data_IF_457995128846
#
_entry.id   IF_457995128846
#
_cell.length_a   1.000
_cell.length_b   1.000
_cell.length_c   1.000
_cell.angle_alpha   90.00
_cell.angle_beta   90.00
_cell.angle_gamma   90.00
#
_symmetry.space_group_name_H-M   'P 1'
#
loop_
_entity.id
_entity.type
_entity.pdbx_description
1 polymer ?
#
# COMPACT_ATOMS: atom_id res chain seq x y z
N UNK A 1 9.38 -23.85 -39.81
CA UNK A 1 9.80 -22.82 -38.59
C UNK A 1 8.88 -21.64 -38.61
N UNK A 2 8.14 -21.51 -38.54
CA UNK A 2 7.23 -19.93 -38.36
C UNK A 2 6.26 -19.75 -37.36
N UNK A 3 6.20 -20.93 -36.94
CA UNK A 3 5.02 -20.99 -35.48
C UNK A 3 5.70 -20.89 -34.14
N UNK A 4 7.09 -20.97 -34.22
CA UNK A 4 7.45 -20.77 -32.54
C UNK A 4 8.33 -19.41 -32.32
N UNK A 5 7.75 -18.03 -33.41
CA UNK A 5 8.00 -17.26 -32.93
C UNK A 5 6.93 -16.38 -32.57
N UNK A 6 5.48 -17.22 -33.00
CA UNK A 6 4.62 -15.92 -32.29
C UNK A 6 4.08 -16.53 -30.76
N UNK A 7 5.26 -17.74 -30.31
CA UNK A 7 4.93 -17.66 -28.77
C UNK A 7 5.84 -16.91 -27.96
N UNK A 8 7.30 -16.28 -29.06
CA UNK A 8 8.06 -15.82 -28.19
C UNK A 8 7.98 -14.46 -27.11
N UNK A 9 6.52 -13.51 -28.39
CA UNK A 9 6.55 -12.32 -28.37
C UNK A 9 5.19 -12.17 -27.66
N UNK A 10 4.89 -13.29 -27.14
CA UNK A 10 3.84 -12.65 -25.95
C UNK A 10 4.21 -13.06 -24.63
N UNK A 11 5.53 -13.61 -24.25
CA UNK A 11 6.17 -13.87 -23.40
C UNK A 11 6.91 -12.23 -22.46
N UNK A 12 7.14 -11.14 -23.78
CA UNK A 12 7.57 -10.19 -23.05
C UNK A 12 6.71 -9.10 -22.47
N UNK A 13 5.41 -9.36 -22.66
CA UNK A 13 4.34 -8.89 -21.89
C UNK A 13 4.36 -8.80 -20.62
N UNK A 14 4.60 -9.64 -19.81
CA UNK A 14 4.68 -10.06 -18.44
C UNK A 14 5.88 -8.50 -17.34
N UNK A 15 5.13 -7.49 -18.11
CA UNK A 15 5.93 -6.62 -17.09
C UNK A 15 5.44 -7.40 -15.41
N UNK A 16 7.05 -7.31 -14.84
CA UNK A 16 6.77 -7.77 -13.53
C UNK A 16 6.45 -6.43 -13.07
N UNK A 17 5.32 -6.28 -12.44
CA UNK A 17 4.71 -5.12 -11.68
C UNK A 17 4.99 -5.17 -9.92
N UNK A 18 6.38 -5.05 -10.00
CA UNK A 18 6.83 -4.89 -8.40
C UNK A 18 6.31 -4.02 -8.36
N UNK A 19 5.01 -4.21 -7.24
CA UNK A 19 4.62 -3.20 -6.15
C UNK A 19 5.82 -2.52 -5.13
N UNK A 20 6.23 -1.49 -5.50
CA UNK A 20 7.08 -0.36 -4.70
C UNK A 20 7.14 -0.89 -3.24
N UNK A 21 7.44 -1.51 -2.34
CA UNK A 21 7.63 -1.86 -0.96
C UNK A 21 8.72 -0.51 -0.41
N UNK A 22 7.62 0.18 0.23
CA UNK A 22 8.75 1.05 1.14
C UNK A 22 8.27 1.36 2.63
N UNK A 23 9.33 1.18 3.41
CA UNK A 23 9.47 1.38 4.46
C UNK A 23 9.02 2.63 5.10
N UNK A 24 8.44 2.94 5.96
CA UNK A 24 7.68 3.86 6.66
C UNK A 24 7.34 4.18 8.09
N UNK A 25 7.62 5.14 8.64
CA UNK A 25 7.38 5.22 10.24
C UNK A 25 5.88 5.91 10.62
N UNK A 26 4.98 5.23 11.02
CA UNK A 26 3.67 5.99 11.64
C UNK A 26 4.27 6.72 13.19
N UNK A 27 3.89 7.78 12.92
CA UNK A 27 4.13 8.83 13.81
C UNK A 27 3.03 8.98 15.23
N UNK A 28 1.59 8.89 14.34
CA UNK A 28 1.11 8.93 15.35
C UNK A 28 -0.78 8.39 14.67
N UNK A 29 -1.52 7.94 15.42
CA UNK A 29 -3.07 7.98 14.58
C UNK A 29 -4.15 8.40 15.63
N UNK A 30 -4.76 9.01 14.58
CA UNK A 30 -5.97 9.76 15.34
C UNK A 30 -7.77 9.11 14.71
N UNK A 31 -8.28 9.22 15.79
CA UNK A 31 -9.53 8.80 14.89
C UNK A 31 -10.74 10.23 15.22
N UNK A 32 -11.03 10.12 14.11
CA UNK A 32 -11.94 11.65 14.40
C UNK A 32 -13.20 11.46 13.15
N UNK A 33 -14.00 11.10 14.03
CA UNK A 33 -15.77 11.45 12.99
C UNK A 33 -16.11 10.41 12.45
N UNK A 34 -15.36 8.84 12.48
CA UNK A 34 -15.57 7.56 11.51
C UNK A 34 -14.16 7.55 10.82
N UNK A 35 -13.32 9.01 11.15
CA UNK A 35 -12.06 8.14 9.92
C UNK A 35 -10.99 8.09 10.52
N UNK A 36 -10.64 7.33 10.28
CA UNK A 36 -8.83 6.83 10.75
C UNK A 36 -7.62 7.64 10.15
N UNK A 37 -7.00 8.31 10.80
CA UNK A 37 -6.26 9.43 10.01
C UNK A 37 -5.00 8.51 11.24
N UNK A 38 -3.99 8.49 9.70
CA UNK A 38 -2.66 8.06 10.23
C UNK A 38 -1.43 8.33 9.31
N UNK A 39 -0.57 9.25 10.33
CA UNK A 39 0.44 10.43 9.96
C UNK A 39 1.28 9.17 9.76
N UNK A 40 2.22 9.27 8.61
CA UNK A 40 3.59 8.60 8.36
C UNK A 40 4.80 9.62 8.13
N UNK A 41 5.74 9.70 8.44
CA UNK A 41 6.82 9.35 7.67
C UNK A 41 7.71 9.01 6.71
N UNK A 42 7.59 9.05 5.33
CA UNK A 42 8.43 8.31 4.19
C UNK A 42 10.29 8.38 4.25
N UNK A 43 10.78 7.98 4.94
CA UNK A 43 12.14 7.33 5.22
C UNK A 43 12.92 7.98 4.18
N UNK A 44 12.80 8.20 2.68
CA UNK A 44 13.30 8.46 1.88
C UNK A 44 12.74 10.32 1.44
N UNK A 45 11.94 10.54 1.86
CA UNK A 45 11.26 12.30 1.69
C UNK A 45 11.19 13.30 2.32
N UNK A 46 11.95 12.86 3.95
CA UNK A 46 11.58 13.68 4.58
C UNK A 46 10.56 14.59 5.10
N UNK A 47 9.40 13.64 4.60
CA UNK A 47 8.18 14.11 4.34
C UNK A 47 7.12 13.29 5.16
N UNK A 48 5.76 13.88 6.14
CA UNK A 48 5.10 13.75 6.74
C UNK A 48 3.69 13.58 5.86
N UNK A 49 3.19 12.67 5.48
CA UNK A 49 2.06 12.29 5.18
C UNK A 49 0.48 11.66 5.71
N UNK A 50 -0.44 12.32 5.97
CA UNK A 50 -1.68 11.88 6.46
C UNK A 50 -2.29 10.08 5.41
N UNK A 51 -2.33 9.33 6.20
CA UNK A 51 -3.23 8.24 5.76
C UNK A 51 -4.36 8.30 5.94
N UNK A 52 -6.12 8.16 5.45
CA UNK A 52 -7.00 7.95 5.32
C UNK A 52 -7.81 6.40 5.60
N UNK A 53 -8.63 6.00 6.64
CA UNK A 53 -9.40 4.77 6.24
C UNK A 53 -10.43 4.91 6.90
N UNK A 54 -11.95 4.38 6.58
CA UNK A 54 -13.03 4.66 7.42
C UNK A 54 -12.96 3.67 8.14
N UNK A 55 -13.45 4.00 9.11
CA UNK A 55 -13.51 3.08 10.37
C UNK A 55 -14.94 2.13 10.62
N UNK A 56 -14.80 1.18 10.60
CA UNK A 56 -15.75 0.20 10.73
C UNK A 56 -15.71 -1.07 9.21
N UNK A 57 -14.87 -0.22 8.60
CA UNK A 57 -13.97 -1.46 7.29
C UNK A 57 -12.79 -2.62 7.85
N UNK A 58 -13.81 -3.37 7.10
CA UNK A 58 -12.85 -4.82 7.33
C UNK A 58 -11.47 -4.44 7.41
N UNK A 59 -10.58 -3.47 6.34
CA UNK A 59 -9.62 -3.13 6.26
C UNK A 59 -8.68 -1.92 6.77
N UNK A 60 -9.28 -1.10 7.64
CA UNK A 60 -9.12 0.18 8.29
C UNK A 60 -8.72 -0.02 9.66
N UNK A 61 -6.70 -0.12 10.40
CA UNK A 61 -6.98 -0.34 11.53
C UNK A 61 -6.68 1.03 12.11
N UNK A 62 -6.46 1.24 13.69
CA UNK A 62 -5.48 2.28 13.87
C UNK A 62 -3.78 1.79 14.11
N UNK A 63 -3.22 1.72 13.39
CA UNK A 63 -1.73 1.33 14.19
C UNK A 63 -1.05 2.43 14.96
N UNK A 64 0.23 1.56 15.78
CA UNK A 64 0.91 1.99 16.89
C UNK A 64 1.66 2.94 16.25
N UNK A 65 2.22 3.80 17.13
CA UNK A 65 3.89 4.46 16.46
C UNK A 65 4.63 2.97 16.41
N UNK A 66 5.88 3.05 15.02
CA UNK A 66 6.30 2.26 14.64
C UNK A 66 6.81 2.36 12.93
N UNK A 67 7.64 1.61 12.88
CA UNK A 67 7.86 1.05 11.46
C UNK A 67 7.00 -0.31 10.91
N UNK A 68 6.75 0.04 9.81
CA UNK A 68 6.01 -0.66 8.60
C UNK A 68 6.28 -1.03 7.84
N UNK A 69 5.90 -1.75 6.86
CA UNK A 69 5.96 -1.84 5.29
C UNK A 69 4.46 -0.98 4.57
N UNK A 70 4.75 -0.37 3.73
CA UNK A 70 3.75 0.58 3.00
C UNK A 70 4.33 -0.04 1.24
N UNK A 71 2.82 -0.80 0.81
CA UNK A 71 2.66 -0.99 -0.41
C UNK A 71 1.35 -0.56 -1.54
N UNK A 72 2.69 0.83 -2.17
CA UNK A 72 1.64 1.41 -3.11
C UNK A 72 0.81 0.66 -4.20
N UNK A 73 -0.76 1.09 -3.94
CA UNK A 73 -1.39 -0.03 -5.16
C UNK A 73 -1.35 0.99 -6.42
N UNK A 74 -1.82 0.30 -7.45
CA UNK A 74 -1.59 0.85 -8.91
C UNK A 74 -2.88 1.83 -8.81
N UNK A 75 -3.21 2.93 -10.05
CA UNK A 75 -4.09 3.98 -9.86
C UNK A 75 -5.15 3.34 -10.57
N UNK A 76 -6.20 3.57 -9.61
CA UNK A 76 -7.66 3.43 -9.73
C UNK A 76 -7.67 2.21 -9.18
N UNK A 77 -6.90 1.22 -8.40
CA UNK A 77 -7.26 0.27 -7.45
C UNK A 77 -7.23 0.10 -5.76
N UNK A 78 -8.19 -0.54 -5.38
CA UNK A 78 -8.47 -0.28 -3.84
C UNK A 78 -10.07 0.72 -3.74
N UNK A 79 -10.24 0.49 -2.22
CA UNK A 79 -11.45 0.88 -1.76
C UNK A 79 -12.10 2.02 -2.14
N UNK A 80 -10.72 3.04 -2.19
CA UNK A 80 -11.08 4.36 -2.09
C UNK A 80 -10.99 5.06 -3.60
N UNK A 81 -11.43 6.32 -4.12
CA UNK A 81 -11.41 7.20 -4.74
C UNK A 81 -10.10 7.60 -4.78
N UNK A 82 -8.86 7.28 -4.84
CA UNK A 82 -7.56 8.15 -4.08
C UNK A 82 -6.48 7.40 -4.37
N UNK A 83 -5.11 7.65 -4.58
CA UNK A 83 -4.27 6.74 -4.40
C UNK A 83 -4.11 5.60 -2.98
N UNK A 84 -4.56 4.51 -3.49
CA UNK A 84 -4.68 3.93 -2.02
C UNK A 84 -3.52 3.03 -1.84
N UNK A 85 -3.26 2.75 -0.67
CA UNK A 85 -1.43 2.24 0.05
C UNK A 85 -1.86 1.06 0.97
N UNK A 86 -1.80 -0.19 0.94
CA UNK A 86 -1.47 -0.74 2.19
C UNK A 86 -0.31 -0.49 3.18
N UNK A 87 -0.77 -0.85 4.30
CA UNK A 87 0.28 -1.39 5.22
C UNK A 87 0.22 -2.45 6.08
N UNK A 88 1.37 -2.95 6.37
CA UNK A 88 1.80 -4.33 7.14
C UNK A 88 2.91 -4.22 7.97
N UNK A 89 2.47 -5.15 8.88
CA UNK A 89 3.78 -4.78 10.27
C UNK A 89 5.15 -4.91 9.45
N UNK A 90 5.93 -4.03 9.68
CA UNK A 90 7.69 -4.42 9.23
C UNK A 90 7.95 -6.31 9.59
N UNK A 91 7.43 -6.73 10.16
CA UNK A 91 7.93 -8.32 9.99
C UNK A 91 6.87 -9.12 9.33
N UNK A 92 5.97 -8.53 8.34
CA UNK A 92 5.33 -9.08 7.71
C UNK A 92 5.99 -9.36 5.94
N UNK A 93 5.92 -10.11 5.52
CA UNK A 93 6.39 -10.16 4.12
C UNK A 93 4.74 -9.61 3.01
N UNK A 94 4.85 -8.53 2.46
CA UNK A 94 3.73 -7.70 1.87
C UNK A 94 3.19 -8.71 0.69
N UNK A 95 3.86 -9.66 0.02
CA UNK A 95 3.49 -10.52 -1.29
C UNK A 95 2.49 -11.70 -0.42
N UNK A 96 2.62 -12.12 0.50
CA UNK A 96 1.96 -13.13 1.48
C UNK A 96 1.05 -13.19 2.63
N UNK A 97 1.06 -12.31 3.37
CA UNK A 97 1.25 -11.81 4.79
C UNK A 97 -0.54 -11.09 4.36
N UNK A 98 -1.22 -10.89 5.32
CA UNK A 98 -2.25 -9.99 5.46
C UNK A 98 -1.62 -8.72 5.54
N UNK A 99 -2.63 -7.91 4.69
CA UNK A 99 -2.69 -6.11 5.45
C UNK A 99 -3.16 -5.88 6.96
N UNK A 100 -2.61 -4.91 7.63
CA UNK A 100 -3.43 -3.98 8.82
C UNK A 100 -4.28 -3.22 7.75
N UNK A 101 -4.04 -3.06 6.84
CA UNK A 101 -5.44 -1.78 6.26
C UNK A 101 -4.84 -1.74 5.58
N UNK A 102 -6.08 -0.31 4.23
CA UNK A 102 -5.76 -0.04 3.40
C UNK A 102 -6.29 1.09 3.74
N UNK A 103 -5.98 2.14 2.68
CA UNK A 103 -5.94 3.72 3.48
C UNK A 103 -5.80 4.51 1.97
N UNK A 104 -6.34 5.48 1.82
CA UNK A 104 -6.50 6.43 1.20
C UNK A 104 -5.26 7.78 1.58
N UNK A 105 -4.21 7.82 0.57
CA UNK A 105 -2.99 8.81 0.51
C UNK A 105 -3.50 10.09 -0.31
N UNK A 106 -4.24 10.90 0.05
CA UNK A 106 -5.17 12.10 -0.68
C UNK A 106 -3.24 13.05 -1.26
#
# INVERSE_FOLDING_TARGET
>A
MKKLLVCLILLMAVQVWAQDKTKVTVKSTEKNNGVVIVTINISDAKKSVDLNCNDGTPSCAAPKAGEYWMVKLPKNHGVYDCQCVDLFPVTADPDSDPKLGEYCMP
#
